data_IF_642005906021
#
_entry.id   IF_642005906021
#
_cell.length_a   1.000
_cell.length_b   1.000
_cell.length_c   1.000
_cell.angle_alpha   90.00
_cell.angle_beta   90.00
_cell.angle_gamma   90.00
#
_symmetry.space_group_name_H-M   'P 1'
#
loop_
_entity.id
_entity.type
_entity.pdbx_description
1 polymer ?
#
# COMPACT_ATOMS: atom_id res chain seq x y z
N UNK A 1 -0.53 -22.76 38.33
CA UNK A 1 -0.24 -21.49 38.14
C UNK A 1 1.19 -21.02 38.20
N UNK A 2 2.16 -21.31 37.41
CA UNK A 2 3.78 -21.12 37.73
C UNK A 2 4.31 -19.82 37.33
N UNK A 3 3.84 -18.99 38.25
CA UNK A 3 4.16 -17.64 38.42
C UNK A 3 5.63 -17.31 38.05
N UNK A 4 6.25 -16.33 37.25
CA UNK A 4 8.08 -16.05 36.86
C UNK A 4 8.58 -15.32 37.56
N UNK A 5 9.87 -15.97 38.23
CA UNK A 5 10.39 -16.05 39.14
C UNK A 5 11.09 -14.44 38.98
N UNK A 6 11.19 -13.51 37.76
CA UNK A 6 11.18 -12.29 37.48
C UNK A 6 10.02 -11.24 38.51
N UNK A 7 8.89 -11.75 38.37
CA UNK A 7 7.53 -11.14 38.89
C UNK A 7 7.80 -11.39 40.33
N UNK A 8 7.86 -12.39 40.77
CA UNK A 8 8.22 -12.70 42.29
C UNK A 8 9.21 -12.24 42.77
N UNK A 9 10.31 -11.70 42.48
CA UNK A 9 10.93 -10.76 42.51
C UNK A 9 10.86 -9.36 42.84
N UNK A 10 9.81 -9.17 41.70
CA UNK A 10 9.26 -7.64 41.67
C UNK A 10 8.86 -7.15 42.56
N UNK A 11 7.71 -8.35 42.89
CA UNK A 11 6.84 -7.95 43.96
C UNK A 11 7.32 -8.16 45.63
N UNK A 12 8.16 -8.90 45.14
CA UNK A 12 8.34 -8.97 46.97
C UNK A 12 9.38 -7.89 47.23
N UNK A 13 9.84 -7.53 46.09
CA UNK A 13 10.92 -6.23 46.12
C UNK A 13 10.24 -4.91 46.82
N UNK A 14 8.93 -4.46 47.07
CA UNK A 14 7.74 -3.62 47.27
C UNK A 14 7.97 -3.09 49.11
N UNK A 15 8.29 -4.70 49.87
CA UNK A 15 8.30 -4.93 51.04
C UNK A 15 9.35 -5.16 51.67
N UNK A 16 10.27 -5.92 50.49
CA UNK A 16 11.99 -6.22 51.25
C UNK A 16 12.74 -5.39 52.24
N UNK A 17 12.42 -4.36 51.75
CA UNK A 17 13.31 -3.31 52.58
C UNK A 17 12.54 -2.86 54.38
N UNK A 18 11.60 -3.06 54.35
CA UNK A 18 10.74 -3.31 55.98
C UNK A 18 10.86 -3.56 56.49
N UNK A 19 11.26 -5.30 56.21
CA UNK A 19 11.74 -6.16 57.45
C UNK A 19 13.09 -6.82 57.16
N UNK A 20 12.94 -7.44 58.38
CA UNK A 20 14.60 -8.39 58.60
C UNK A 20 14.22 -9.49 57.77
N UNK A 21 15.22 -10.37 57.49
CA UNK A 21 15.41 -11.90 56.55
C UNK A 21 14.10 -12.59 57.36
N UNK A 22 14.53 -12.60 58.61
CA UNK A 22 14.24 -13.94 59.51
C UNK A 22 12.71 -13.59 59.99
N UNK A 23 12.08 -12.00 59.82
CA UNK A 23 10.86 -11.47 59.55
C UNK A 23 9.73 -11.85 58.63
N UNK A 24 10.60 -12.04 57.27
CA UNK A 24 10.15 -11.85 55.72
C UNK A 24 9.50 -13.44 56.33
N UNK A 25 10.73 -14.30 56.40
CA UNK A 25 10.32 -16.29 56.23
C UNK A 25 9.12 -16.07 57.19
N UNK A 26 8.68 -15.56 58.44
CA UNK A 26 7.93 -15.80 59.45
C UNK A 26 6.32 -15.57 58.11
N UNK A 27 6.52 -14.26 57.79
CA UNK A 27 5.22 -13.82 57.03
C UNK A 27 4.80 -14.49 55.38
N UNK A 28 6.12 -14.77 54.75
CA UNK A 28 6.04 -15.54 53.82
C UNK A 28 6.54 -16.91 53.56
N UNK A 29 5.93 -18.16 54.53
CA UNK A 29 6.75 -19.41 54.70
C UNK A 29 7.09 -20.04 53.15
N UNK A 30 7.96 -20.52 53.20
CA UNK A 30 8.45 -20.95 51.76
C UNK A 30 9.96 -19.88 51.13
N UNK A 31 9.65 -18.75 51.32
CA UNK A 31 10.45 -17.99 51.09
C UNK A 31 12.25 -17.98 51.26
N UNK A 32 13.00 -18.64 50.11
CA UNK A 32 14.75 -18.36 50.61
C UNK A 32 14.89 -17.50 50.43
N UNK A 33 16.28 -17.50 51.27
CA UNK A 33 17.24 -16.08 51.59
C UNK A 33 17.77 -15.83 50.41
N UNK A 34 18.23 -16.26 49.42
CA UNK A 34 18.07 -16.07 47.86
C UNK A 34 17.47 -15.65 47.23
N UNK A 35 15.51 -15.53 47.59
CA UNK A 35 14.80 -14.78 47.05
C UNK A 35 14.68 -13.24 47.83
N UNK A 36 15.12 -13.40 48.48
CA UNK A 36 15.21 -12.03 49.56
C UNK A 36 15.92 -10.74 49.23
N UNK A 37 17.22 -11.82 48.93
CA UNK A 37 18.36 -11.06 48.65
C UNK A 37 18.67 -10.61 47.21
N UNK A 38 18.07 -10.92 46.18
CA UNK A 38 17.46 -10.81 44.76
C UNK A 38 16.57 -9.80 44.73
N UNK A 39 15.38 -9.70 45.84
CA UNK A 39 14.30 -8.70 45.77
C UNK A 39 15.19 -7.35 46.55
N UNK A 40 15.82 -7.64 47.36
CA UNK A 40 16.72 -6.07 47.56
C UNK A 40 17.77 -6.11 46.87
N UNK A 41 18.50 -6.67 46.11
CA UNK A 41 19.39 -6.14 45.00
C UNK A 41 18.64 -5.30 43.83
N UNK A 42 16.88 -6.12 43.69
CA UNK A 42 16.17 -5.49 42.60
C UNK A 42 16.10 -3.92 42.82
N UNK A 43 15.31 -4.08 44.12
CA UNK A 43 14.62 -2.70 45.13
C UNK A 43 15.76 -1.55 45.04
N UNK A 44 17.13 -2.23 44.83
CA UNK A 44 18.25 -1.20 45.26
C UNK A 44 18.61 -0.49 43.83
N UNK A 45 18.65 -1.79 42.21
CA UNK A 45 19.37 -1.44 41.49
C UNK A 45 17.99 -0.74 40.25
N UNK A 46 16.73 -1.07 40.28
CA UNK A 46 15.87 -0.78 39.66
C UNK A 46 14.85 -0.08 40.13
N UNK A 47 14.73 0.18 41.80
CA UNK A 47 13.88 0.76 42.72
C UNK A 47 12.67 -0.52 42.66
N UNK A 48 12.22 -0.32 43.63
CA UNK A 48 10.93 -1.20 44.28
C UNK A 48 10.16 -1.48 43.35
N UNK A 49 9.61 -2.47 42.70
CA UNK A 49 8.04 -2.70 42.49
C UNK A 49 8.60 -2.71 41.08
N UNK A 50 9.10 -1.87 40.32
CA UNK A 50 10.05 -1.72 38.91
C UNK A 50 9.65 -2.68 37.84
N UNK A 51 9.46 -3.00 36.51
CA UNK A 51 9.56 -3.69 35.80
C UNK A 51 10.92 -3.68 34.69
N UNK A 52 11.78 -4.92 34.50
CA UNK A 52 12.63 -4.91 33.79
C UNK A 52 11.79 -5.49 32.65
N UNK A 53 11.92 -4.71 31.97
CA UNK A 53 11.89 -4.79 30.21
C UNK A 53 12.83 -5.27 29.69
N UNK A 54 13.29 -6.49 29.56
CA UNK A 54 14.62 -6.75 28.85
C UNK A 54 14.67 -6.35 27.74
N UNK A 55 15.66 -6.47 27.15
CA UNK A 55 15.36 -5.52 25.82
C UNK A 55 15.34 -6.67 24.42
N UNK A 56 14.53 -6.32 23.82
CA UNK A 56 13.78 -7.33 23.00
C UNK A 56 15.39 -7.24 22.18
N UNK A 57 15.82 -8.40 22.10
CA UNK A 57 17.46 -9.00 21.40
C UNK A 57 16.96 -9.49 20.21
N UNK A 58 16.93 -8.76 18.80
CA UNK A 58 16.49 -9.01 17.14
C UNK A 58 18.09 -9.97 16.88
N UNK A 59 17.70 -11.39 17.46
CA UNK A 59 19.03 -12.01 16.72
C UNK A 59 18.61 -12.46 15.09
N UNK A 60 19.36 -11.59 14.02
CA UNK A 60 19.33 -11.92 12.84
C UNK A 60 19.72 -13.23 12.51
N UNK A 61 18.83 -14.33 12.11
CA UNK A 61 19.45 -15.68 11.79
C UNK A 61 19.70 -16.08 10.08
N UNK A 62 19.56 -14.58 9.47
CA UNK A 62 19.91 -14.77 8.24
C UNK A 62 21.19 -14.47 7.91
N UNK A 63 22.25 -15.29 6.54
CA UNK A 63 23.16 -15.27 6.03
C UNK A 63 22.79 -14.10 5.23
N UNK A 64 24.08 -12.83 5.51
CA UNK A 64 23.91 -11.78 4.55
C UNK A 64 24.63 -12.66 2.70
N UNK A 65 25.45 -13.32 2.64
CA UNK A 65 25.35 -13.65 1.62
C UNK A 65 23.98 -14.28 0.96
N UNK A 66 24.02 -15.19 1.18
CA UNK A 66 22.30 -15.79 0.93
C UNK A 66 21.70 -15.04 0.40
N UNK A 67 21.13 -14.00 1.41
CA UNK A 67 20.24 -12.79 1.26
C UNK A 67 20.53 -12.49 -0.24
N UNK A 68 21.39 -11.30 0.29
CA UNK A 68 22.06 -10.68 -1.26
C UNK A 68 22.00 -11.34 -2.63
N UNK A 69 22.38 -13.09 -2.65
CA UNK A 69 22.15 -13.75 -3.52
C UNK A 69 20.94 -13.67 -4.55
N UNK A 70 19.85 -14.05 -3.23
CA UNK A 70 18.59 -14.45 -3.67
C UNK A 70 17.87 -13.31 -3.97
N UNK A 71 18.32 -11.44 -3.28
CA UNK A 71 17.27 -10.51 -4.01
C UNK A 71 17.93 -10.15 -5.06
N UNK A 72 19.57 -10.20 -5.68
CA UNK A 72 20.08 -10.11 -6.91
C UNK A 72 19.38 -10.93 -7.89
N UNK A 73 19.02 -12.16 -7.49
CA UNK A 73 18.63 -13.08 -8.95
C UNK A 73 16.85 -12.75 -8.69
N UNK A 74 15.94 -12.59 -7.54
CA UNK A 74 15.08 -11.83 -8.09
C UNK A 74 14.66 -10.15 -8.75
N UNK A 75 15.76 -9.43 -8.57
CA UNK A 75 15.73 -8.26 -9.09
C UNK A 75 16.30 -8.21 -10.60
N UNK A 76 17.05 -9.43 -11.48
CA UNK A 76 17.47 -10.01 -12.62
C UNK A 76 15.40 -9.28 -13.32
N UNK A 77 15.74 -8.82 -14.50
CA UNK A 77 14.90 -8.14 -15.63
C UNK A 77 14.17 -9.25 -15.89
N UNK A 78 14.77 -10.55 -16.16
CA UNK A 78 13.52 -11.79 -16.53
C UNK A 78 13.15 -11.73 -15.56
N UNK A 79 12.64 -11.96 -14.36
CA UNK A 79 11.77 -12.27 -13.31
C UNK A 79 11.12 -10.93 -12.57
N UNK A 80 11.52 -9.83 -12.52
CA UNK A 80 10.81 -8.57 -11.98
C UNK A 80 11.54 -7.42 -13.48
N UNK A 81 10.23 -6.41 -13.27
CA UNK A 81 10.25 -5.48 -14.33
C UNK A 81 9.99 -3.91 -13.05
N UNK A 82 10.99 -3.02 -13.75
CA UNK A 82 10.49 -1.38 -13.00
C UNK A 82 9.48 -0.92 -13.71
N UNK A 83 8.40 -0.02 -12.73
CA UNK A 83 7.26 -0.02 -13.59
C UNK A 83 7.61 1.82 -14.07
N UNK A 84 7.45 2.36 -14.96
CA UNK A 84 7.70 3.51 -15.69
C UNK A 84 7.37 4.82 -14.88
N UNK A 85 5.90 4.55 -14.03
CA UNK A 85 5.46 5.56 -13.13
C UNK A 85 5.11 4.77 -11.83
N UNK A 86 5.37 5.13 -10.75
CA UNK A 86 4.83 4.56 -8.90
C UNK A 86 5.67 4.14 -8.49
N UNK A 87 5.67 4.77 -7.20
CA UNK A 87 6.57 4.75 -5.33
C UNK A 87 5.86 3.99 -5.50
N UNK A 88 6.77 3.17 -3.83
CA UNK A 88 6.53 2.47 -2.76
C UNK A 88 7.36 3.15 -1.93
N UNK A 89 6.59 3.23 -0.67
CA UNK A 89 7.91 3.69 0.93
C UNK A 89 8.57 2.61 1.34
N UNK A 90 9.15 1.98 1.50
CA UNK A 90 10.43 1.14 3.02
C UNK A 90 10.59 1.77 3.66
N UNK A 91 9.67 1.63 4.93
CA UNK A 91 9.89 1.68 6.07
C UNK A 91 10.97 1.09 6.98
N UNK A 92 12.14 1.41 6.98
CA UNK A 92 13.30 1.50 8.08
C UNK A 92 12.43 1.29 9.38
N UNK A 93 13.27 0.07 10.17
CA UNK A 93 13.58 0.04 11.63
C UNK A 93 13.23 1.59 12.49
N UNK A 94 14.76 2.26 11.68
CA UNK A 94 14.48 3.61 12.25
C UNK A 94 13.48 4.67 12.08
N UNK A 95 12.38 4.13 11.42
CA UNK A 95 10.96 4.92 11.18
C UNK A 95 11.28 5.68 10.25
N UNK A 96 12.30 5.48 9.49
CA UNK A 96 12.76 6.57 8.25
C UNK A 96 11.80 5.72 7.02
N UNK A 97 11.50 6.65 6.21
CA UNK A 97 11.03 6.22 4.63
C UNK A 97 11.40 6.18 3.67
N UNK A 98 11.87 5.51 2.76
CA UNK A 98 12.41 5.68 1.51
C UNK A 98 11.52 5.33 1.15
N UNK A 99 11.46 6.66 -0.11
CA UNK A 99 10.65 5.79 -1.60
C UNK A 99 11.49 5.07 -2.80
N UNK A 100 10.90 3.89 -3.04
CA UNK A 100 11.65 3.03 -3.89
C UNK A 100 10.45 2.94 -5.18
N UNK A 101 11.20 2.50 -6.30
CA UNK A 101 10.40 2.34 -7.77
C UNK A 101 9.55 1.35 -7.40
N UNK A 102 8.09 1.25 -7.69
CA UNK A 102 7.56 0.35 -7.83
C UNK A 102 7.88 -0.89 -9.01
N UNK A 103 8.17 -2.35 -8.15
CA UNK A 103 8.36 -3.40 -9.00
C UNK A 103 7.33 -4.05 -8.89
N UNK A 104 7.20 -4.87 -10.55
CA UNK A 104 6.40 -5.76 -10.66
C UNK A 104 7.09 -7.21 -10.91
N UNK A 105 6.55 -8.34 -10.31
CA UNK A 105 7.49 -9.61 -10.87
C UNK A 105 6.10 -10.21 -11.86
N UNK A 106 7.09 -10.46 -12.65
CA UNK A 106 6.97 -11.07 -14.04
C UNK A 106 6.58 -12.60 -13.36
N UNK A 107 6.66 -13.75 -12.85
CA UNK A 107 6.50 -14.71 -12.43
C UNK A 107 5.87 -14.62 -10.29
N UNK A 108 5.04 -15.90 -10.71
CA UNK A 108 4.82 -16.38 -9.58
C UNK A 108 5.50 -16.61 -8.35
N UNK A 109 5.33 -16.06 -6.93
CA UNK A 109 6.69 -16.67 -5.93
C UNK A 109 7.11 -18.35 -6.08
N UNK A 110 6.01 -18.90 -6.50
CA UNK A 110 6.91 -20.51 -5.85
C UNK A 110 7.46 -20.99 -7.26
N UNK A 111 6.98 -20.18 -8.59
CA UNK A 111 7.69 -20.52 -9.68
C UNK A 111 9.11 -19.92 -9.34
N UNK A 112 9.63 -18.52 -9.16
CA UNK A 112 10.35 -17.99 -8.64
C UNK A 112 11.55 -18.72 -7.64
N UNK A 113 10.84 -19.63 -6.74
CA UNK A 113 11.28 -20.05 -6.06
C UNK A 113 11.98 -21.46 -6.61
N UNK A 114 11.34 -22.16 -7.29
CA UNK A 114 11.54 -23.40 -8.28
C UNK A 114 13.02 -23.07 -8.90
N UNK A 115 12.74 -21.98 -9.71
CA UNK A 115 13.84 -21.51 -10.44
C UNK A 115 15.04 -21.15 -9.79
N UNK A 116 15.08 -20.85 -9.09
CA UNK A 116 16.30 -19.78 -7.79
C UNK A 116 16.99 -21.48 -7.16
N UNK A 117 15.75 -22.77 -6.83
CA UNK A 117 16.43 -23.51 -6.14
C UNK A 117 17.23 -24.64 -7.09
N UNK A 118 16.29 -24.86 -8.56
CA UNK A 118 17.22 -25.06 -9.48
C UNK A 118 18.60 -24.55 -9.93
N UNK A 119 18.47 -23.51 -10.14
CA UNK A 119 19.85 -22.45 -10.27
C UNK A 119 20.98 -22.54 -9.07
N UNK A 120 20.82 -22.52 -7.76
CA UNK A 120 21.72 -22.73 -6.82
C UNK A 120 22.12 -24.37 -6.88
N UNK A 121 21.68 -25.37 -7.32
CA UNK A 121 21.85 -26.96 -7.04
C UNK A 121 23.04 -27.14 -8.22
N UNK A 122 22.73 -26.29 -9.85
CA UNK A 122 23.47 -26.61 -10.75
C UNK A 122 24.94 -25.55 -9.94
N UNK A 123 25.15 -24.46 -9.52
CA UNK A 123 26.45 -23.89 -9.24
C UNK A 123 26.53 -24.00 -7.81
N UNK A 124 26.27 -25.13 -7.26
CA UNK A 124 26.61 -25.88 -5.73
C UNK A 124 26.65 -24.69 -5.26
N UNK A 125 25.50 -24.14 -5.17
CA UNK A 125 24.66 -23.01 -3.41
C UNK A 125 24.15 -23.45 -2.70
N UNK A 126 25.00 -23.00 -1.93
CA UNK A 126 23.70 -23.54 -0.46
C UNK A 126 22.63 -22.54 -0.15
N UNK A 127 21.14 -23.05 -0.44
CA UNK A 127 19.81 -21.57 -0.73
C UNK A 127 19.53 -21.86 0.90
N UNK A 128 18.50 -21.09 1.03
CA UNK A 128 17.75 -21.12 2.40
C UNK A 128 16.34 -21.89 2.30
N UNK A 129 16.04 -22.49 3.29
CA UNK A 129 14.25 -23.08 2.94
C UNK A 129 13.55 -22.64 2.24
N UNK A 130 12.47 -23.16 1.42
CA UNK A 130 11.69 -22.95 0.77
C UNK A 130 10.59 -21.60 1.55
N UNK A 131 10.49 -21.83 2.94
CA UNK A 131 10.06 -21.18 3.75
C UNK A 131 10.30 -19.57 4.60
N UNK A 132 12.14 -19.80 4.20
CA UNK A 132 12.43 -18.56 4.01
C UNK A 132 12.61 -17.87 3.54
N UNK A 133 12.72 -18.50 1.80
CA UNK A 133 12.39 -17.74 0.48
C UNK A 133 10.87 -16.67 0.52
N UNK A 134 10.09 -17.65 0.51
CA UNK A 134 8.99 -17.03 0.88
C UNK A 134 8.63 -16.04 1.82
N UNK A 135 9.14 -15.63 3.20
CA UNK A 135 9.56 -14.83 3.88
C UNK A 135 9.98 -13.68 3.24
N UNK A 136 11.17 -14.10 2.21
CA UNK A 136 11.89 -12.87 1.94
C UNK A 136 11.36 -12.16 0.67
N UNK A 137 10.85 -12.83 -0.08
CA UNK A 137 9.39 -12.43 -0.81
C UNK A 137 8.40 -11.55 -0.80
N UNK A 138 7.72 -11.96 0.90
CA UNK A 138 6.58 -11.47 1.11
C UNK A 138 7.11 -10.14 1.90
N UNK A 139 8.35 -10.06 2.24
CA UNK A 139 8.56 -8.66 2.80
C UNK A 139 9.26 -7.76 1.33
N UNK A 140 10.04 -8.23 0.73
CA UNK A 140 10.00 -7.54 -0.81
C UNK A 140 9.05 -7.39 -1.64
N UNK A 141 8.13 -6.47 -1.54
CA UNK A 141 6.97 -6.56 -1.43
C UNK A 141 7.00 -6.08 -3.27
N UNK A 142 6.44 -7.19 -4.06
CA UNK A 142 5.69 -6.64 -5.31
C UNK A 142 4.51 -6.59 -6.11
N UNK A 143 4.60 -6.09 -6.69
CA UNK A 143 2.86 -6.35 -7.39
C UNK A 143 3.15 -7.74 -8.18
N UNK A 144 1.98 -8.29 -8.62
CA UNK A 144 2.25 -9.11 -9.42
C UNK A 144 1.70 -8.61 -11.27
N UNK A 145 2.23 -9.53 -11.79
CA UNK A 145 2.02 -9.02 -13.15
C UNK A 145 0.54 -10.13 -13.34
N UNK A 146 -0.79 -9.38 -13.31
CA UNK A 146 -2.36 -9.93 -13.16
C UNK A 146 -2.64 -9.61 -14.74
N UNK A 147 -1.98 -8.42 -15.62
CA UNK A 147 -2.44 -8.80 -17.36
C UNK A 147 -1.23 -8.41 -18.25
N UNK A 148 -0.72 -8.90 -19.00
CA UNK A 148 0.23 -8.74 -20.44
C UNK A 148 -0.80 -7.00 -21.05
N UNK A 149 -1.84 -6.41 -20.40
CA UNK A 149 -2.52 -5.29 -20.66
C UNK A 149 -1.45 -4.62 -20.32
N UNK A 150 -0.75 -4.15 -21.53
CA UNK A 150 0.15 -2.78 -21.32
C UNK A 150 0.79 -2.33 -20.20
N UNK A 151 2.56 -2.40 -20.72
CA UNK A 151 3.10 -1.63 -19.89
C UNK A 151 2.86 -0.02 -19.77
N UNK A 152 2.05 0.05 -20.51
CA UNK A 152 0.89 1.66 -20.60
C UNK A 152 -0.02 1.91 -19.27
N UNK A 153 0.35 2.20 -18.29
CA UNK A 153 -0.44 2.50 -17.17
C UNK A 153 -1.24 3.69 -17.14
N UNK A 154 -1.02 4.61 -18.36
CA UNK A 154 -1.82 5.79 -18.68
C UNK A 154 -3.02 5.60 -19.37
N UNK A 155 -2.91 4.49 -20.69
CA UNK A 155 -4.12 4.31 -20.93
C UNK A 155 -5.09 3.03 -20.03
N UNK A 156 -4.06 2.05 -19.11
CA UNK A 156 -4.76 1.65 -18.27
C UNK A 156 -5.61 2.30 -17.11
N UNK A 157 -5.50 3.40 -16.84
CA UNK A 157 -5.99 4.61 -15.33
C UNK A 157 -7.15 4.98 -16.87
N UNK A 158 -6.96 5.38 -17.59
CA UNK A 158 -7.94 5.92 -18.37
C UNK A 158 -9.11 4.88 -18.53
N UNK A 159 -8.84 3.54 -18.65
CA UNK A 159 -9.74 2.72 -19.00
C UNK A 159 -10.88 2.50 -17.60
N UNK A 160 -9.73 2.30 -16.93
CA UNK A 160 -10.18 2.11 -15.35
C UNK A 160 -11.59 3.39 -14.88
N UNK A 161 -11.03 4.44 -15.49
CA UNK A 161 -11.76 5.60 -14.95
C UNK A 161 -12.81 5.51 -15.72
N UNK A 162 -12.72 5.04 -17.03
CA UNK A 162 -14.75 4.93 -18.37
C UNK A 162 -15.23 3.91 -17.25
N UNK A 163 -14.84 3.09 -16.87
CA UNK A 163 -15.22 1.66 -16.38
C UNK A 163 -16.07 1.73 -15.21
N UNK A 164 -15.26 2.74 -14.16
CA UNK A 164 -15.98 3.40 -12.98
C UNK A 164 -16.91 4.47 -13.52
N UNK A 165 -16.83 5.37 -14.42
CA UNK A 165 -18.36 6.22 -14.71
C UNK A 165 -19.24 5.36 -14.85
N UNK A 166 -18.95 4.16 -16.07
CA UNK A 166 -20.38 3.05 -16.29
C UNK A 166 -20.61 2.89 -14.71
N UNK A 167 -20.07 2.10 -14.19
CA UNK A 167 -20.46 1.54 -13.07
C UNK A 167 -21.15 2.63 -11.62
N UNK A 168 -20.43 4.03 -12.08
CA UNK A 168 -21.86 5.44 -11.21
C UNK A 168 -22.93 5.23 -11.85
N UNK A 169 -23.00 5.26 -13.07
CA UNK A 169 -24.46 5.35 -14.09
C UNK A 169 -25.09 4.63 -13.50
N UNK A 170 -24.92 3.25 -13.52
CA UNK A 170 -25.55 1.96 -13.00
C UNK A 170 -26.06 1.64 -11.92
N UNK A 171 -25.20 2.84 -10.85
CA UNK A 171 -25.55 3.07 -9.01
C UNK A 171 -26.57 4.39 -9.24
N UNK A 172 -26.68 5.01 -10.22
CA UNK A 172 -27.45 5.89 -10.18
C UNK A 172 -28.60 5.23 -10.64
N UNK A 173 -28.78 4.68 -11.78
CA UNK A 173 -30.09 3.69 -12.27
C UNK A 173 -30.87 3.27 -10.77
N UNK A 174 -29.92 2.46 -9.57
CA UNK A 174 -30.07 1.83 -8.57
C UNK A 174 -31.14 2.85 -7.98
N UNK A 175 -31.00 4.07 -7.80
CA UNK A 175 -31.12 4.77 -6.64
C UNK A 175 -32.29 5.89 -7.47
N UNK A 176 -32.72 6.02 -8.25
CA UNK A 176 -33.84 6.10 -9.24
C UNK A 176 -33.59 7.26 -10.17
N UNK A 177 -32.55 7.42 -10.49
CA UNK A 177 -32.21 7.70 -12.31
C UNK A 177 -33.50 7.12 -13.33
N UNK A 178 -33.70 8.29 -13.76
CA UNK A 178 -34.75 7.82 -14.54
C UNK A 178 -34.04 6.99 -15.96
N UNK A 179 -34.68 5.98 -16.75
CA UNK A 179 -34.26 4.79 -17.85
C UNK A 179 -34.04 5.84 -18.88
N UNK A 180 -34.55 6.82 -19.44
CA UNK A 180 -33.86 8.06 -20.32
C UNK A 180 -32.83 8.30 -20.15
N UNK A 181 -32.68 8.86 -19.05
CA UNK A 181 -31.56 9.71 -18.53
C UNK A 181 -30.54 8.96 -18.44
N UNK A 182 -30.39 7.30 -17.70
CA UNK A 182 -29.58 6.54 -17.51
C UNK A 182 -28.82 5.81 -19.15
N UNK A 183 -29.98 6.13 -19.73
CA UNK A 183 -29.19 5.35 -21.41
C UNK A 183 -28.36 6.68 -22.13
N UNK A 184 -29.28 7.82 -22.16
CA UNK A 184 -28.31 9.20 -22.40
C UNK A 184 -27.50 9.16 -21.82
N UNK A 185 -26.70 9.01 -20.44
CA UNK A 185 -25.67 8.91 -19.92
C UNK A 185 -24.62 8.41 -20.53
N UNK A 186 -25.21 6.71 -20.32
CA UNK A 186 -24.58 5.56 -20.94
C UNK A 186 -23.93 5.55 -22.28
N UNK A 187 -24.70 6.16 -23.54
CA UNK A 187 -24.51 6.38 -24.83
C UNK A 187 -23.22 7.56 -24.73
N UNK A 188 -23.40 8.81 -24.28
CA UNK A 188 -22.37 9.56 -24.05
C UNK A 188 -20.76 8.67 -23.51
N UNK A 189 -20.83 8.33 -22.03
CA UNK A 189 -19.73 7.81 -22.11
C UNK A 189 -19.41 6.54 -23.02
N UNK A 190 -20.06 6.11 -23.52
CA UNK A 190 -19.63 5.31 -24.44
C UNK A 190 -18.82 5.84 -25.99
N UNK A 191 -19.44 6.91 -26.36
CA UNK A 191 -19.07 7.61 -27.46
C UNK A 191 -17.59 8.48 -27.17
N UNK A 192 -17.73 8.79 -25.73
CA UNK A 192 -16.32 9.77 -25.14
C UNK A 192 -15.15 8.26 -25.02
N UNK A 193 -15.35 7.10 -24.98
CA UNK A 193 -14.59 5.90 -24.85
C UNK A 193 -14.12 5.84 -26.45
N UNK A 194 -15.27 5.87 -27.38
CA UNK A 194 -14.74 5.53 -28.59
C UNK A 194 -13.64 6.87 -29.09
N UNK A 195 -14.38 7.78 -28.71
CA UNK A 195 -13.52 8.95 -29.34
C UNK A 195 -12.12 9.23 -28.68
N UNK A 196 -12.06 8.96 -27.43
CA UNK A 196 -10.55 9.03 -26.71
C UNK A 196 -9.59 7.38 -27.14
N UNK A 197 -10.43 6.40 -27.57
CA UNK A 197 -9.29 5.06 -27.69
C UNK A 197 -9.10 5.41 -29.93
N UNK A 198 -9.98 6.05 -30.80
CA UNK A 198 -9.50 5.74 -32.33
C UNK A 198 -9.85 7.15 -32.98
N UNK A 199 -9.92 8.38 -31.99
CA UNK A 199 -9.84 9.31 -32.70
C UNK A 199 -9.54 10.55 -31.80
N UNK A 200 -9.02 10.86 -31.05
CA UNK A 200 -8.03 11.70 -30.29
C UNK A 200 -7.04 12.41 -30.92
N UNK A 201 -6.14 10.96 -31.35
CA UNK A 201 -4.83 11.08 -31.85
C UNK A 201 -4.78 11.64 -33.01
N UNK A 202 -6.02 11.62 -33.66
CA UNK A 202 -5.98 12.84 -35.21
C UNK A 202 -5.87 13.88 -34.65
N UNK A 203 -6.76 14.23 -33.55
CA UNK A 203 -7.10 15.70 -33.54
C UNK A 203 -5.81 16.70 -32.83
N UNK A 204 -4.85 15.94 -32.78
CA UNK A 204 -3.73 16.67 -32.17
C UNK A 204 -2.45 16.92 -33.22
N UNK A 205 -1.98 18.39 -32.92
CA UNK A 205 -1.21 19.32 -33.78
C UNK A 205 -0.69 19.94 -32.91
N UNK A 206 0.73 20.56 -33.15
CA UNK A 206 1.44 21.78 -32.45
C UNK A 206 0.42 23.15 -32.63
N UNK A 207 -0.11 22.96 -33.86
CA UNK A 207 -0.67 24.51 -34.41
C UNK A 207 -1.74 24.38 -34.24
N UNK A 208 -2.71 23.56 -33.76
CA UNK A 208 -4.44 23.59 -33.31
C UNK A 208 -4.13 24.78 -32.56
N UNK A 209 -5.83 25.57 -33.64
CA UNK A 209 -6.43 26.48 -33.04
C UNK A 209 -7.35 25.61 -31.05
N UNK A 210 -7.26 24.55 -30.90
CA UNK A 210 -8.17 23.88 -29.90
C UNK A 210 -6.53 23.82 -28.46
N UNK A 211 -7.29 24.52 -27.32
CA UNK A 211 -6.05 23.97 -26.05
C UNK A 211 -6.04 22.58 -25.75
N UNK A 212 -6.91 21.73 -25.99
CA UNK A 212 -6.64 20.41 -25.83
C UNK A 212 -5.96 19.15 -26.85
N UNK A 213 -6.37 20.01 -28.28
CA UNK A 213 -5.48 19.93 -29.12
C UNK A 213 -3.82 20.20 -29.26
N UNK A 214 -3.83 21.23 -29.15
CA UNK A 214 -2.42 21.93 -29.29
C UNK A 214 -1.80 21.21 -28.18
N UNK A 215 -0.39 20.11 -28.85
CA UNK A 215 0.42 19.14 -27.99
C UNK A 215 1.13 20.09 -27.55
N UNK A 216 1.55 21.79 -27.60
CA UNK A 216 2.34 22.88 -27.01
C UNK A 216 1.76 23.03 -25.76
N UNK A 217 0.41 23.58 -25.77
CA UNK A 217 -0.31 23.77 -24.72
C UNK A 217 -0.75 23.15 -24.04
N UNK A 218 -1.26 22.11 -24.32
CA UNK A 218 -1.76 20.81 -23.57
C UNK A 218 -0.79 20.24 -22.58
N UNK A 219 0.29 20.67 -22.95
CA UNK A 219 1.36 19.71 -22.04
C UNK A 219 2.22 20.54 -21.34
N UNK A 220 2.13 21.87 -21.35
CA UNK A 220 2.51 23.18 -20.50
C UNK A 220 2.39 22.98 -19.59
N UNK A 221 3.41 23.34 -18.72
CA UNK A 221 2.82 23.19 -17.06
C UNK A 221 2.22 25.06 -16.85
N UNK A 222 1.22 25.10 -16.22
CA UNK A 222 1.28 26.84 -15.90
C UNK A 222 1.74 27.02 -14.67
N UNK A 223 2.10 26.55 -13.99
CA UNK A 223 2.77 26.86 -12.87
C UNK A 223 4.43 26.64 -12.67
N UNK A 224 4.74 25.44 -13.10
CA UNK A 224 6.78 25.63 -13.02
C UNK A 224 7.14 26.34 -14.93
N UNK A 225 7.41 27.52 -14.76
CA UNK A 225 8.49 27.85 -15.75
C UNK A 225 9.46 26.84 -16.53
N UNK A 226 10.12 26.20 -16.05
CA UNK A 226 11.03 25.11 -16.71
C UNK A 226 10.30 24.22 -17.36
N UNK A 227 8.63 23.66 -17.30
CA UNK A 227 8.01 22.70 -18.25
C UNK A 227 7.43 23.61 -18.62
N UNK A 228 6.69 24.96 -18.56
CA UNK A 228 5.99 25.74 -19.46
C UNK A 228 6.66 26.22 -21.00
N UNK A 229 5.62 26.23 -21.97
CA UNK A 229 5.81 26.52 -22.94
C UNK A 229 4.92 27.28 -23.56
N UNK A 230 5.26 28.41 -24.18
CA UNK A 230 4.45 29.19 -25.18
C UNK A 230 4.18 28.77 -26.18
N UNK A 231 2.89 29.25 -26.85
CA UNK A 231 2.56 29.28 -28.47
C UNK A 231 2.59 30.51 -29.44
N UNK A 232 2.70 30.85 -30.51
CA UNK A 232 2.59 31.58 -31.78
C UNK A 232 1.90 31.47 -32.38
N UNK A 233 0.27 30.72 -32.17
CA UNK A 233 -0.59 31.34 -32.87
C UNK A 233 -1.96 31.05 -31.54
N UNK A 234 -3.26 31.43 -31.66
CA UNK A 234 -4.35 31.55 -30.87
C UNK A 234 -5.08 30.41 -30.81
N UNK A 235 -5.52 30.13 -29.67
CA UNK A 235 -6.65 28.99 -28.94
C UNK A 235 -8.49 29.37 -28.86
N UNK A 236 -8.58 30.16 -29.96
CA UNK A 236 -9.90 30.32 -29.68
C UNK A 236 -11.41 29.48 -29.97
N UNK A 237 -10.85 28.01 -30.60
CA UNK A 237 -11.94 27.09 -31.00
C UNK A 237 -11.85 25.89 -29.80
N UNK A 238 -13.03 25.66 -29.56
CA UNK A 238 -13.23 24.39 -28.70
C UNK A 238 -13.68 23.26 -29.41
N UNK A 239 -13.06 22.36 -29.08
CA UNK A 239 -13.23 20.72 -29.81
C UNK A 239 -14.90 20.16 -29.42
N UNK A 240 -16.17 19.69 -29.67
CA UNK A 240 -17.18 19.84 -29.28
C UNK A 240 -16.85 18.27 -28.73
N UNK A 241 -16.47 17.41 -29.01
CA UNK A 241 -16.06 15.81 -28.32
C UNK A 241 -15.15 16.10 -26.91
N UNK A 242 -14.36 17.24 -27.03
CA UNK A 242 -13.47 17.47 -25.42
C UNK A 242 -14.09 17.84 -24.63
N UNK A 243 -14.85 18.38 -25.42
CA UNK A 243 -15.76 20.00 -24.37
C UNK A 243 -17.08 18.57 -24.17
N UNK A 244 -17.27 17.89 -24.89
CA UNK A 244 -18.53 16.31 -24.23
C UNK A 244 -17.67 15.55 -23.11
N UNK A 245 -16.39 15.92 -22.81
CA UNK A 245 -15.75 14.95 -21.59
C UNK A 245 -15.80 15.87 -20.20
N UNK A 246 -15.57 16.84 -20.19
CA UNK A 246 -15.96 17.51 -19.27
C UNK A 246 -17.13 17.76 -18.95
N UNK A 247 -18.11 18.28 -19.31
CA UNK A 247 -19.76 18.03 -19.54
C UNK A 247 -20.45 17.43 -19.21
N UNK A 248 -19.64 15.53 -19.47
CA UNK A 248 -20.37 14.29 -18.99
C UNK A 248 -20.03 14.26 -17.61
N UNK A 249 -18.84 14.54 -16.83
CA UNK A 249 -18.34 14.57 -15.74
C UNK A 249 -19.52 15.92 -14.68
N UNK A 250 -19.48 16.90 -15.56
CA UNK A 250 -20.83 17.85 -14.96
C UNK A 250 -22.69 17.45 -14.78
N UNK A 251 -22.80 16.66 -15.91
CA UNK A 251 -23.49 15.92 -15.78
C UNK A 251 -24.07 15.14 -14.77
N UNK A 252 -22.84 14.24 -14.48
CA UNK A 252 -22.66 12.77 -13.77
C UNK A 252 -23.22 13.62 -12.25
N UNK A 253 -22.50 14.57 -11.92
CA UNK A 253 -22.30 15.74 -10.58
C UNK A 253 -23.54 16.04 -10.41
N UNK A 254 -24.36 16.81 -11.12
CA UNK A 254 -25.68 17.18 -10.92
C UNK A 254 -26.87 16.11 -10.97
N UNK A 255 -26.63 14.95 -11.25
CA UNK A 255 -27.64 13.36 -11.30
C UNK A 255 -26.82 13.64 -9.45
N UNK A 256 -25.70 13.35 -8.85
CA UNK A 256 -25.55 12.71 -8.11
C UNK A 256 -26.06 13.98 -6.67
N UNK A 257 -26.21 14.67 -7.07
CA UNK A 257 -26.75 16.23 -6.29
C UNK A 257 -28.51 15.82 -6.45
N UNK A 258 -28.91 16.02 -7.37
CA UNK A 258 -30.63 15.22 -7.17
C UNK A 258 -30.80 14.18 -6.79
N UNK A 259 -29.82 13.01 -6.52
CA UNK A 259 -30.47 11.62 -6.39
C UNK A 259 -30.39 11.63 -4.59
N UNK A 260 -31.76 11.80 -3.96
CA UNK A 260 -31.37 11.74 -2.15
C UNK A 260 -30.91 10.39 -2.01
N UNK A 261 -29.98 9.94 -1.57
CA UNK A 261 -29.12 8.18 -1.20
C UNK A 261 -30.29 7.79 -0.32
N UNK A 262 -31.39 7.20 -0.23
CA UNK A 262 -31.74 7.10 1.25
C UNK A 262 -30.93 6.54 2.45
N UNK A 263 -31.13 6.88 3.24
CA UNK A 263 -30.23 7.21 4.66
C UNK A 263 -29.87 5.16 4.98
N UNK A 264 -30.74 4.27 4.50
CA UNK A 264 -30.79 3.52 4.99
C UNK A 264 -29.31 2.42 4.30
N UNK A 265 -28.43 2.98 3.59
CA UNK A 265 -27.61 2.07 2.91
C UNK A 265 -26.42 3.38 3.84
N UNK A 266 -26.06 4.47 4.18
CA UNK A 266 -25.54 4.75 5.26
C UNK A 266 -25.59 3.81 6.60
N UNK A 267 -26.52 3.48 6.73
CA UNK A 267 -26.63 2.56 8.25
C UNK A 267 -26.32 1.06 7.49
N UNK A 268 -26.27 0.47 6.69
CA UNK A 268 -25.72 -0.82 6.07
C UNK A 268 -24.71 -1.21 6.31
N UNK A 269 -23.70 0.23 5.37
CA UNK A 269 -22.67 0.69 5.32
C UNK A 269 -21.62 0.65 6.74
N UNK A 270 -22.49 1.06 7.79
CA UNK A 270 -22.32 0.96 9.23
C UNK A 270 -21.88 -0.21 9.95
N UNK A 271 -23.67 -1.01 9.20
CA UNK A 271 -22.87 -2.48 10.00
C UNK A 271 -22.41 -2.76 9.88
N UNK A 272 -22.10 -2.86 8.45
CA UNK A 272 -20.56 -3.76 8.03
C UNK A 272 -19.84 -3.53 8.15
N UNK A 273 -19.13 -2.49 8.78
CA UNK A 273 -17.94 -2.03 9.56
C UNK A 273 -17.85 -2.78 10.55
N UNK A 274 -19.33 -2.76 11.43
CA UNK A 274 -19.02 -3.00 12.97
C UNK A 274 -18.74 -4.50 13.02
N UNK A 275 -19.05 -5.47 11.58
CA UNK A 275 -18.82 -6.93 11.75
C UNK A 275 -17.62 -7.31 11.64
N UNK A 276 -16.65 -6.41 11.62
CA UNK A 276 -14.79 -6.41 11.31
C UNK A 276 -13.99 -5.58 11.94
N UNK A 277 -14.66 -5.94 13.41
CA UNK A 277 -14.14 -5.39 14.34
C UNK A 277 -13.95 -5.79 15.87
#
# INVERSE_FOLDING_TARGET
MKVHFTTQTQILSLIVNSFTKAELQKLIPGVSLFRIDSARKHALVTGPGHVINKPKVYRMKLSKPKLTHFIEFIMNPLYSSVVGFGQTVLKLSSNENIPIPKVIRNLIHARIISIYQSFCKEYDFETFSRASLYRILKVCHASKQRALQGLDNITAAGMNSIDNLSKLVQKLETFGMSQPEFKSLTDIIQLINQFLKYEYKSHLNRLDGCTDHCTTMALSDPTEPKFSASCNHNHERQCEKCAMVESCLDMINEKINQIEIPTTILEEKNFSLDCYV
#
